data_IF_563142257793
#
_entry.id   IF_563142257793
#
_cell.length_a   1.000
_cell.length_b   1.000
_cell.length_c   1.000
_cell.angle_alpha   90.00
_cell.angle_beta   90.00
_cell.angle_gamma   90.00
#
_symmetry.space_group_name_H-M   'P 1'
#
loop_
_entity.id
_entity.type
_entity.pdbx_description
1 polymer ?
#
# COMPACT_ATOMS: atom_id res chain seq x y z
N UNK A 1 6.68 -41.19 -6.79
CA UNK A 1 7.17 -41.34 -5.36
C UNK A 1 8.32 -40.08 -5.46
N UNK A 2 8.22 -39.17 -4.30
CA UNK A 2 8.37 -38.05 -3.76
C UNK A 2 9.63 -37.28 -4.44
N UNK A 3 8.80 -35.61 -4.77
CA UNK A 3 9.02 -34.90 -3.97
C UNK A 3 10.09 -33.91 -3.43
N UNK A 4 10.60 -32.87 -3.76
CA UNK A 4 10.80 -31.84 -3.46
C UNK A 4 10.37 -30.54 -3.58
N UNK A 5 8.83 -30.14 -2.84
CA UNK A 5 8.38 -28.78 -2.59
C UNK A 5 9.50 -28.46 -2.07
N UNK A 6 10.08 -27.26 -2.98
CA UNK A 6 10.80 -26.24 -1.93
C UNK A 6 9.72 -24.77 -2.04
N UNK A 7 9.56 -24.36 -0.71
CA UNK A 7 8.89 -23.83 -0.18
C UNK A 7 9.00 -21.96 -0.70
N UNK A 8 8.92 -21.12 -1.83
CA UNK A 8 9.11 -20.20 -1.89
C UNK A 8 7.10 -19.79 -1.32
N UNK A 9 6.98 -19.79 -0.26
CA UNK A 9 5.83 -18.87 0.18
C UNK A 9 5.94 -17.58 -0.44
N UNK A 10 5.13 -17.78 -2.01
CA UNK A 10 5.27 -15.96 -2.43
C UNK A 10 3.63 -15.27 -1.32
N UNK A 11 4.99 -14.22 -0.50
CA UNK A 11 3.65 -13.69 0.19
C UNK A 11 3.22 -12.77 -0.84
N UNK A 12 2.31 -12.67 -1.27
CA UNK A 12 1.21 -11.86 -2.11
C UNK A 12 1.19 -10.66 -1.00
N UNK A 13 2.18 -9.32 -1.34
CA UNK A 13 1.75 -8.64 -0.96
C UNK A 13 0.91 -7.62 -1.08
N UNK A 14 -0.19 -8.27 -0.19
CA UNK A 14 -1.47 -7.21 -0.46
C UNK A 14 -1.72 -5.90 0.00
N UNK A 15 -1.12 -4.85 -1.00
CA UNK A 15 -0.71 -3.40 -1.36
C UNK A 15 -2.23 -3.62 -0.39
N UNK A 16 -1.93 -1.98 0.62
CA UNK A 16 -3.35 -1.04 1.05
C UNK A 16 -2.78 0.15 1.57
N UNK A 17 -3.92 0.78 1.12
CA UNK A 17 -3.50 2.58 1.21
C UNK A 17 -3.40 2.89 2.71
N UNK A 18 -2.36 3.66 2.81
CA UNK A 18 -2.65 4.78 3.95
C UNK A 18 -3.41 5.36 4.44
N UNK A 19 -3.38 5.30 6.02
CA UNK A 19 -4.50 6.10 6.60
C UNK A 19 -5.02 7.13 6.07
N UNK A 20 -3.72 8.18 5.97
CA UNK A 20 -3.42 9.85 5.22
C UNK A 20 -4.28 9.73 4.16
N UNK A 21 -3.74 8.90 2.73
CA UNK A 21 -4.26 8.70 1.93
C UNK A 21 -6.50 8.73 1.95
N UNK A 22 -6.25 7.88 2.53
CA UNK A 22 -7.74 7.29 2.73
C UNK A 22 -8.29 8.59 3.67
N UNK A 23 -7.79 9.25 4.48
CA UNK A 23 -8.66 11.14 4.82
C UNK A 23 -8.51 11.99 3.70
N UNK A 24 -7.53 12.00 3.28
CA UNK A 24 -7.14 13.45 2.02
C UNK A 24 -7.67 13.16 0.58
N UNK A 25 -8.03 12.01 0.23
CA UNK A 25 -9.04 11.80 -1.42
C UNK A 25 -10.50 11.60 -0.96
N UNK A 26 -11.03 12.03 -2.04
CA UNK A 26 -12.53 11.61 -2.07
C UNK A 26 -12.79 10.13 -2.40
N UNK A 27 -14.08 9.41 -1.76
CA UNK A 27 -14.22 8.24 -1.86
C UNK A 27 -14.34 7.54 -3.34
N UNK A 28 -14.04 8.22 -4.23
CA UNK A 28 -14.10 7.50 -5.81
C UNK A 28 -12.84 7.14 -6.12
N UNK A 29 -11.52 8.50 -5.75
CA UNK A 29 -9.97 8.35 -5.48
C UNK A 29 -9.57 7.41 -4.88
N UNK A 30 -10.30 7.55 -4.01
CA UNK A 30 -9.68 6.28 -2.96
C UNK A 30 -9.82 4.97 -3.43
N UNK A 31 -10.91 4.45 -3.71
CA UNK A 31 -11.84 3.55 -4.75
C UNK A 31 -10.55 3.11 -5.79
N UNK A 32 -9.93 4.23 -6.97
CA UNK A 32 -9.60 3.83 -8.20
C UNK A 32 -8.23 3.19 -7.49
N UNK A 33 -7.47 4.33 -6.08
CA UNK A 33 -6.19 3.49 -5.98
C UNK A 33 -6.33 1.98 -5.11
N UNK A 34 -7.52 1.75 -4.71
CA UNK A 34 -7.85 0.83 -3.77
C UNK A 34 -7.71 -0.83 -5.43
N UNK A 35 -7.82 -0.14 -6.06
CA UNK A 35 -8.28 -0.88 -7.56
C UNK A 35 -6.90 -1.41 -8.12
N UNK A 36 -6.52 -0.36 -8.16
CA UNK A 36 -4.87 -0.31 -8.99
C UNK A 36 -4.07 -0.99 -8.53
N UNK A 37 -4.19 -1.34 -6.51
CA UNK A 37 -3.55 -1.71 -5.29
C UNK A 37 -3.68 -3.56 -5.69
N UNK A 38 -5.08 -4.29 -6.58
CA UNK A 38 -5.47 -5.50 -5.83
C UNK A 38 -5.39 -6.02 -7.86
N UNK A 39 -6.05 -5.22 -8.58
CA UNK A 39 -6.22 -5.90 -10.21
C UNK A 39 -5.03 -5.63 -10.85
N UNK A 40 -4.91 -7.39 -11.06
CA UNK A 40 -3.49 -7.93 -11.51
C UNK A 40 -3.06 -7.14 -12.85
N UNK A 41 -4.19 -6.64 -13.78
CA UNK A 41 -3.69 -5.53 -14.86
C UNK A 41 -3.32 -5.04 -14.81
N UNK A 42 -3.52 -3.60 -13.96
CA UNK A 42 -2.54 -3.20 -13.46
C UNK A 42 -1.24 -3.26 -12.37
N UNK A 43 -0.90 -4.64 -12.31
CA UNK A 43 0.16 -4.46 -11.73
C UNK A 43 1.56 -5.00 -12.68
N UNK A 44 2.90 -4.53 -11.92
CA UNK A 44 4.14 -5.68 -12.61
C UNK A 44 4.42 -6.72 -12.73
N UNK A 45 4.90 -6.87 -13.25
CA UNK A 45 5.48 -8.53 -12.74
C UNK A 45 6.18 -8.58 -10.85
N UNK A 46 6.38 -7.53 -10.42
CA UNK A 46 6.43 -7.99 -9.24
C UNK A 46 5.63 -7.50 -8.32
N UNK A 47 4.21 -7.53 -8.70
CA UNK A 47 2.98 -7.39 -8.03
C UNK A 47 2.80 -5.82 -7.35
N UNK A 48 3.65 -5.02 -8.09
CA UNK A 48 3.31 -3.40 -7.53
C UNK A 48 2.40 -3.24 -8.66
N UNK A 49 1.72 -1.70 -8.44
CA UNK A 49 1.48 -0.83 -9.35
C UNK A 49 2.13 -0.61 -10.22
N UNK A 50 1.64 -0.71 -11.61
CA UNK A 50 2.63 -0.43 -12.98
C UNK A 50 2.20 1.08 -13.29
N UNK A 51 2.72 1.20 -14.14
CA UNK A 51 2.71 2.66 -14.68
C UNK A 51 1.65 2.86 -15.93
N UNK A 52 0.76 3.25 -15.80
CA UNK A 52 -0.07 3.46 -16.88
C UNK A 52 -0.44 4.36 -17.74
N UNK A 53 -0.64 4.05 -18.91
CA UNK A 53 -1.26 5.01 -19.98
C UNK A 53 -2.39 5.84 -19.54
N UNK A 54 -2.21 7.27 -19.79
CA UNK A 54 -3.53 8.66 -19.46
C UNK A 54 -4.62 7.97 -20.90
N UNK A 55 -3.72 8.09 -22.02
CA UNK A 55 -4.74 7.51 -23.01
C UNK A 55 -4.07 6.58 -24.37
N UNK A 56 -4.37 6.18 -24.67
CA UNK A 56 -3.90 5.50 -26.10
C UNK A 56 -4.38 4.19 -26.33
N UNK A 57 -3.73 3.00 -27.23
CA UNK A 57 -4.44 1.67 -27.54
C UNK A 57 -3.19 0.75 -26.85
N UNK A 58 -2.06 0.66 -26.39
CA UNK A 58 -1.12 -0.41 -26.35
C UNK A 58 -1.04 -0.28 -24.69
N UNK A 59 -1.76 -0.99 -24.06
CA UNK A 59 -1.63 -1.07 -22.74
C UNK A 59 -2.58 -0.73 -21.89
N UNK A 60 -2.35 -1.17 -20.51
CA UNK A 60 -2.83 -0.85 -19.09
C UNK A 60 -3.15 0.72 -19.09
N UNK A 61 -4.22 0.99 -18.55
CA UNK A 61 -4.88 2.10 -19.20
C UNK A 61 -5.15 3.31 -17.65
N UNK A 62 -4.81 4.38 -17.39
CA UNK A 62 -5.91 5.21 -16.07
C UNK A 62 -7.15 5.30 -16.26
N UNK A 63 -7.21 5.23 -17.98
CA UNK A 63 -9.20 5.64 -17.80
C UNK A 63 -9.51 4.44 -17.64
N UNK A 64 -9.26 2.57 -17.63
CA UNK A 64 -9.82 1.85 -17.60
C UNK A 64 -9.81 1.59 -16.36
N UNK A 65 -9.01 1.70 -15.25
CA UNK A 65 -8.81 1.89 -14.05
C UNK A 65 -10.07 2.36 -13.36
N UNK A 66 -10.27 3.77 -13.44
CA UNK A 66 -11.09 4.55 -13.65
C UNK A 66 -12.75 4.04 -14.21
N UNK A 67 -12.65 4.18 -14.67
CA UNK A 67 -14.39 3.37 -15.06
C UNK A 67 -14.09 2.04 -14.94
N UNK A 68 -12.94 1.47 -14.85
CA UNK A 68 -13.39 0.45 -13.68
C UNK A 68 -13.94 0.22 -12.27
N UNK A 69 -13.87 0.87 -11.99
CA UNK A 69 -14.35 2.00 -10.65
C UNK A 69 -16.29 2.61 -10.46
N UNK A 70 -16.20 3.01 -11.26
CA UNK A 70 -17.15 3.74 -12.09
C UNK A 70 -17.21 3.77 -13.48
N UNK A 71 -17.69 3.73 -13.88
CA UNK A 71 -17.96 4.34 -15.71
C UNK A 71 -18.86 6.18 -15.78
N UNK A 72 -18.90 6.18 -14.95
CA UNK A 72 -19.48 7.83 -14.47
C UNK A 72 -18.62 9.09 -14.18
N UNK A 73 -17.59 8.34 -13.41
CA UNK A 73 -16.06 9.55 -13.12
C UNK A 73 -15.47 9.92 -14.57
N UNK A 74 -15.25 10.82 -13.98
CA UNK A 74 -14.56 11.81 -15.06
C UNK A 74 -12.60 12.00 -14.76
N UNK A 75 -11.95 11.35 -15.78
CA UNK A 75 -10.80 10.49 -15.62
C UNK A 75 -10.31 12.09 -15.49
N UNK A 76 -10.27 13.40 -16.14
CA UNK A 76 -9.51 14.06 -15.62
C UNK A 76 -9.32 14.74 -13.95
N UNK A 77 -11.04 15.10 -13.93
CA UNK A 77 -11.05 15.06 -12.39
C UNK A 77 -10.67 14.37 -11.46
N UNK A 78 -10.51 12.97 -11.38
CA UNK A 78 -9.57 11.87 -10.74
C UNK A 78 -8.01 12.05 -10.84
N UNK A 79 -7.64 11.99 -11.80
CA UNK A 79 -5.96 12.39 -12.34
C UNK A 79 -5.94 13.73 -11.49
N UNK A 80 -6.83 14.72 -11.71
CA UNK A 80 -6.28 16.67 -10.85
C UNK A 80 -6.00 16.05 -9.52
N UNK A 81 -6.92 15.27 -9.11
CA UNK A 81 -6.82 15.27 -7.42
C UNK A 81 -5.69 14.70 -6.94
N UNK A 82 -5.58 13.31 -7.78
CA UNK A 82 -4.03 12.47 -7.20
C UNK A 82 -3.36 13.57 -7.61
N UNK A 83 -2.85 14.17 -8.93
CA UNK A 83 -1.83 14.96 -8.91
C UNK A 83 -1.64 15.67 -7.86
N UNK A 84 -2.79 16.45 -7.81
CA UNK A 84 -2.34 17.95 -6.85
C UNK A 84 -1.79 17.52 -5.74
N UNK A 85 -2.64 15.97 -5.08
CA UNK A 85 -2.24 15.75 -3.48
C UNK A 85 -0.89 15.05 -3.79
N UNK A 86 -0.12 15.20 -5.07
CA UNK A 86 1.05 14.35 -4.86
C UNK A 86 1.02 13.04 -4.88
N UNK A 87 0.12 11.75 -5.16
CA UNK A 87 -0.04 10.76 -5.01
C UNK A 87 0.37 10.15 -6.54
N UNK A 88 -0.03 10.51 -7.27
CA UNK A 88 -0.01 10.19 -8.63
C UNK A 88 1.17 11.30 -9.14
N UNK A 89 2.49 11.07 -10.30
CA UNK A 89 3.57 11.89 -11.11
C UNK A 89 3.23 11.47 -12.02
N UNK A 90 2.59 12.37 -12.85
CA UNK A 90 2.60 12.56 -14.24
C UNK A 90 3.88 11.94 -15.21
N UNK A 91 4.05 11.30 -16.02
CA UNK A 91 5.68 11.01 -16.60
C UNK A 91 5.91 11.60 -17.82
N UNK A 92 6.73 12.16 -18.41
CA UNK A 92 6.86 12.83 -19.65
C UNK A 92 6.25 12.40 -21.11
N UNK A 93 6.27 10.79 -20.78
CA UNK A 93 5.78 10.06 -22.10
C UNK A 93 4.08 9.74 -21.87
N UNK A 94 3.42 10.85 -21.08
CA UNK A 94 2.61 10.41 -21.33
C UNK A 94 1.89 9.13 -20.32
N UNK A 95 2.42 9.49 -19.45
CA UNK A 95 1.91 7.96 -17.98
C UNK A 95 1.89 8.35 -16.93
N UNK A 96 1.15 7.78 -16.03
CA UNK A 96 0.92 8.34 -14.57
C UNK A 96 1.42 6.98 -13.97
N UNK A 97 2.32 7.17 -12.71
CA UNK A 97 2.90 6.61 -11.69
C UNK A 97 2.50 6.78 -10.43
N UNK A 98 1.85 5.55 -9.90
CA UNK A 98 1.10 5.63 -8.59
C UNK A 98 2.68 5.73 -7.22
N UNK A 99 2.74 6.94 -6.80
CA UNK A 99 3.72 7.07 -5.63
C UNK A 99 3.54 6.14 -4.74
N UNK A 100 5.02 5.48 -3.94
CA UNK A 100 4.96 4.56 -2.91
C UNK A 100 4.31 5.39 -1.89
N UNK A 101 4.26 6.96 -1.34
CA UNK A 101 3.97 7.36 0.08
C UNK A 101 2.31 6.75 -0.05
N UNK A 102 1.79 6.38 -1.43
CA UNK A 102 0.04 6.72 -1.22
C UNK A 102 0.05 4.69 -0.85
N UNK A 103 0.58 4.07 -0.64
CA UNK A 103 0.14 2.46 -0.23
C UNK A 103 1.42 1.91 0.72
N UNK A 104 1.43 1.12 1.80
CA UNK A 104 2.02 0.14 2.64
C UNK A 104 1.46 -1.20 2.35
N UNK A 105 2.67 -1.93 2.73
CA UNK A 105 2.18 -3.61 2.38
C UNK A 105 1.36 -3.56 3.44
N UNK A 106 0.49 -4.34 3.26
CA UNK A 106 -0.40 -5.08 4.38
C UNK A 106 0.58 -6.14 5.30
N UNK A 107 1.41 -5.33 5.88
CA UNK A 107 2.13 -6.26 6.87
C UNK A 107 0.57 -6.37 7.81
N UNK A 108 0.33 -7.69 8.47
CA UNK A 108 -0.73 -8.12 9.84
C UNK A 108 -0.28 -7.58 11.15
N UNK A 109 -1.55 -6.56 11.02
CA UNK A 109 -1.59 -4.65 11.23
C UNK A 109 -0.52 -5.04 12.94
N UNK A 110 0.49 -5.50 13.21
CA UNK A 110 0.77 -5.49 14.68
C UNK A 110 2.55 -5.35 14.59
N UNK A 111 2.93 -4.24 14.07
CA UNK A 111 4.89 -3.54 14.40
C UNK A 111 4.58 -3.25 14.87
N UNK A 112 3.10 -1.63 15.36
CA UNK A 112 3.60 -0.86 16.52
C UNK A 112 3.10 -1.54 17.81
N UNK A 113 2.28 -2.88 18.12
CA UNK A 113 2.60 -3.07 19.29
C UNK A 113 3.50 -3.66 19.84
N UNK A 114 4.18 -4.51 18.98
CA UNK A 114 5.90 -5.41 19.22
C UNK A 114 6.36 -4.06 19.90
N UNK A 115 7.17 -3.05 19.37
CA UNK A 115 7.68 -2.05 20.15
C UNK A 115 7.25 -1.85 21.58
N UNK A 116 6.26 -1.25 21.87
CA UNK A 116 5.09 -0.51 23.06
C UNK A 116 5.30 -1.42 23.94
N UNK A 117 5.07 -2.43 23.19
CA UNK A 117 4.80 -3.99 25.09
C UNK A 117 6.51 -4.11 25.47
N UNK A 118 7.22 -3.96 24.76
CA UNK A 118 8.74 -3.93 24.99
C UNK A 118 9.48 -3.18 25.84
N UNK A 119 8.44 -2.37 25.79
CA UNK A 119 8.88 -0.91 26.81
C UNK A 119 8.27 -1.02 28.33
N UNK A 120 6.83 -1.67 28.08
CA UNK A 120 6.00 -1.83 29.75
C UNK A 120 6.89 -2.96 29.64
N UNK A 121 7.49 -3.83 29.58
CA UNK A 121 7.91 -5.40 30.22
C UNK A 121 8.96 -4.89 30.45
N UNK A 122 9.68 -3.91 30.13
CA UNK A 122 11.35 -3.72 30.86
C UNK A 122 10.91 -2.87 31.85
N UNK A 123 9.71 -2.47 32.85
CA UNK A 123 9.29 -1.56 34.12
C UNK A 123 9.36 -2.09 35.09
N UNK A 124 8.70 -3.78 34.26
CA UNK A 124 8.09 -4.25 35.89
C UNK A 124 8.74 -5.41 36.29
N UNK A 125 10.12 -4.85 35.98
CA UNK A 125 11.19 -6.42 36.60
C UNK A 125 12.43 -5.37 37.03
N UNK A 126 11.94 -4.27 37.94
CA UNK A 126 12.42 -3.42 38.75
C UNK A 126 11.78 -3.22 40.36
N UNK A 127 11.44 -4.47 40.39
CA UNK A 127 10.72 -5.12 42.02
C UNK A 127 11.24 -6.24 41.87
N UNK A 128 11.99 -5.70 43.82
CA UNK A 128 12.37 -6.99 44.40
C UNK A 128 13.52 -7.40 43.96
N UNK A 129 14.97 -7.56 44.38
CA UNK A 129 15.92 -7.70 44.92
C UNK A 129 17.24 -7.18 45.19
N UNK A 130 16.93 -7.01 46.40
CA UNK A 130 18.45 -6.28 47.11
C UNK A 130 17.99 -6.25 48.55
N UNK A 131 17.77 -7.41 49.03
CA UNK A 131 17.22 -7.71 50.11
C UNK A 131 19.26 -7.61 50.95
N UNK A 132 19.11 -6.70 51.70
CA UNK A 132 20.17 -6.51 52.64
C UNK A 132 21.06 -7.46 53.24
N UNK A 133 22.83 -7.79 52.85
CA UNK A 133 23.23 -8.41 53.71
C UNK A 133 24.41 -7.76 54.20
N UNK A 134 24.14 -7.38 55.76
CA UNK A 134 24.88 -7.52 57.07
C UNK A 134 26.38 -6.54 56.86
N UNK A 135 25.37 -5.16 57.88
CA UNK A 135 26.59 -5.21 59.02
C UNK A 135 25.64 -4.28 60.04
#
# INVERSE_FOLDING_TARGET
MNMVSALGREVSTRWQITGLVQALVSRSACNVIATWLRDDRFLDAGGEPSMLLISGDDGPKFEELVHGVDVQLDVDDVLSELTKLGLVEKVHTGRVMLRRSAYCPASAGSIERARSERAAQGMLFRRYTDVDPEK
#
